data_IF_300755671614
#
_entry.id   IF_300755671614
#
_cell.length_a   1.000
_cell.length_b   1.000
_cell.length_c   1.000
_cell.angle_alpha   90.00
_cell.angle_beta   90.00
_cell.angle_gamma   90.00
#
_symmetry.space_group_name_H-M   'P 1'
#
loop_
_entity.id
_entity.type
_entity.pdbx_description
1 polymer ?
#
# COMPACT_ATOMS: atom_id res chain seq x y z
N UNK A 1 30.85 -7.96 29.08
CA UNK A 1 30.20 -9.44 29.15
C UNK A 1 29.84 -9.84 27.72
N UNK A 2 29.91 -10.39 27.22
CA UNK A 2 29.45 -10.90 26.04
C UNK A 2 27.94 -11.70 26.25
N UNK A 3 26.68 -10.71 25.80
CA UNK A 3 26.22 -10.74 25.98
C UNK A 3 24.57 -10.90 24.44
N UNK A 4 24.63 -12.27 23.99
CA UNK A 4 23.62 -11.98 22.69
C UNK A 4 23.93 -13.12 21.40
N UNK A 5 23.23 -13.76 20.93
CA UNK A 5 23.38 -14.06 19.51
C UNK A 5 23.80 -12.81 18.82
N UNK A 6 24.35 -13.06 17.60
CA UNK A 6 24.24 -12.10 16.28
C UNK A 6 22.67 -11.54 15.97
N UNK A 7 22.56 -10.20 15.69
CA UNK A 7 21.76 -9.38 15.58
C UNK A 7 21.61 -9.00 14.46
N UNK A 8 20.79 -9.81 13.33
CA UNK A 8 20.93 -9.53 11.67
C UNK A 8 20.40 -7.49 11.92
N UNK A 9 21.21 -7.15 11.04
CA UNK A 9 20.61 -5.76 10.46
C UNK A 9 20.23 -6.10 9.15
N UNK A 10 18.71 -5.31 8.86
CA UNK A 10 18.18 -5.60 7.93
C UNK A 10 18.35 -4.04 7.41
N UNK A 11 18.43 -3.59 6.03
CA UNK A 11 17.62 -2.69 4.99
C UNK A 11 17.35 -3.12 3.87
N UNK A 12 15.85 -2.14 3.96
CA UNK A 12 14.25 -2.93 2.89
C UNK A 12 14.62 -4.24 2.95
N UNK A 13 13.90 -4.85 4.06
CA UNK A 13 14.03 -6.25 4.07
C UNK A 13 15.34 -7.08 3.76
N UNK A 14 16.18 -6.39 3.61
CA UNK A 14 17.65 -7.04 3.16
C UNK A 14 18.55 -7.31 4.15
N UNK A 15 19.41 -8.68 4.46
CA UNK A 15 20.26 -9.09 5.44
C UNK A 15 21.65 -8.21 4.68
N UNK A 16 22.07 -7.51 5.89
CA UNK A 16 23.11 -6.69 5.04
C UNK A 16 24.64 -6.97 6.07
N UNK A 17 23.93 -6.81 7.50
CA UNK A 17 25.38 -7.36 8.47
C UNK A 17 24.23 -8.35 9.61
N UNK A 18 25.51 -8.72 10.82
CA UNK A 18 25.50 -9.33 11.64
C UNK A 18 26.15 -8.62 12.79
N UNK A 19 25.36 -7.84 13.80
CA UNK A 19 25.83 -6.80 14.92
C UNK A 19 26.05 -7.96 16.05
N UNK A 20 27.33 -7.36 16.84
CA UNK A 20 27.50 -8.29 17.77
C UNK A 20 27.81 -7.09 18.63
N UNK A 21 26.47 -6.84 19.85
CA UNK A 21 26.70 -6.09 20.80
C UNK A 21 27.18 -6.15 22.57
N UNK A 22 27.67 -5.21 22.92
CA UNK A 22 28.40 -5.24 24.36
C UNK A 22 28.20 -4.33 25.09
N UNK A 23 27.30 -4.50 26.11
CA UNK A 23 27.47 -3.38 27.15
C UNK A 23 29.15 -2.67 27.68
N UNK A 24 29.09 -1.54 27.47
CA UNK A 24 30.50 -1.02 28.56
C UNK A 24 30.14 -1.03 29.48
N UNK A 25 31.08 -1.38 30.64
CA UNK A 25 31.42 -1.88 31.98
C UNK A 25 31.17 -0.36 32.37
N UNK A 26 30.11 -0.10 33.63
CA UNK A 26 29.60 0.97 34.24
C UNK A 26 29.61 2.29 33.45
N UNK A 27 28.59 1.85 32.31
CA UNK A 27 28.55 2.31 30.82
C UNK A 27 26.49 2.17 30.65
N UNK A 28 25.81 3.19 30.04
CA UNK A 28 24.34 2.82 29.22
C UNK A 28 24.79 3.02 28.07
N UNK A 29 25.90 3.13 27.75
CA UNK A 29 26.71 3.14 26.41
C UNK A 29 26.61 1.57 25.59
N UNK A 30 26.02 1.24 24.36
CA UNK A 30 26.70 -0.29 23.92
C UNK A 30 27.52 0.15 23.24
N UNK A 31 28.80 -0.84 22.61
CA UNK A 31 29.91 -0.97 21.78
C UNK A 31 29.40 -2.36 21.17
N UNK A 32 29.39 -1.89 19.89
CA UNK A 32 29.91 -3.14 18.80
C UNK A 32 30.73 -3.62 17.62
N UNK A 33 30.38 -4.64 17.16
CA UNK A 33 31.11 -5.27 15.90
C UNK A 33 30.55 -5.70 14.74
N UNK A 34 30.52 -5.11 13.37
CA UNK A 34 30.01 -5.69 12.74
C UNK A 34 30.49 -6.77 11.65
N UNK A 35 29.73 -7.64 11.58
CA UNK A 35 30.09 -8.88 10.78
C UNK A 35 29.96 -9.33 9.43
N UNK A 36 30.17 -9.44 8.13
CA UNK A 36 29.67 -9.91 6.83
C UNK A 36 29.10 -11.30 7.08
N UNK A 37 27.68 -11.37 6.60
CA UNK A 37 26.93 -12.40 6.40
C UNK A 37 27.31 -13.50 6.11
N UNK A 38 28.28 -13.25 5.05
CA UNK A 38 29.14 -14.31 4.03
C UNK A 38 30.19 -15.30 5.01
N UNK A 39 30.90 -14.21 6.06
CA UNK A 39 32.22 -14.58 6.85
C UNK A 39 31.68 -15.91 8.12
N UNK A 40 30.37 -15.80 8.60
CA UNK A 40 29.72 -16.62 9.27
C UNK A 40 29.24 -17.87 8.86
N UNK A 41 28.87 -18.30 7.40
CA UNK A 41 28.48 -19.39 6.62
C UNK A 41 30.07 -20.04 6.54
N UNK A 42 31.58 -19.36 6.44
CA UNK A 42 32.63 -19.83 6.46
C UNK A 42 33.10 -20.14 7.68
N UNK A 43 32.41 -20.13 8.92
CA UNK A 43 32.90 -20.81 10.19
C UNK A 43 32.30 -22.01 10.40
N UNK A 44 31.13 -22.49 10.06
CA UNK A 44 30.21 -23.87 10.45
C UNK A 44 31.02 -24.49 9.61
N UNK A 45 31.61 -24.37 8.24
CA UNK A 45 31.87 -25.44 7.43
C UNK A 45 33.05 -26.33 8.05
N UNK A 46 33.81 -25.53 9.17
CA UNK A 46 35.29 -26.55 8.86
C UNK A 46 35.34 -27.00 10.79
N UNK A 47 34.41 -28.09 10.53
CA UNK A 47 34.39 -29.11 11.19
C UNK A 47 34.71 -30.43 11.04
N UNK A 48 35.43 -30.28 9.99
CA UNK A 48 35.75 -31.66 8.79
C UNK A 48 37.35 -31.46 8.69
N UNK A 49 37.99 -31.91 8.96
CA UNK A 49 39.41 -32.45 8.58
C UNK A 49 40.05 -31.80 7.51
N UNK A 50 41.24 -31.05 7.08
CA UNK A 50 42.25 -30.88 5.84
C UNK A 50 42.96 -29.86 5.70
N UNK A 51 44.07 -29.76 6.17
CA UNK A 51 44.49 -28.64 6.03
C UNK A 51 45.05 -28.42 4.16
N UNK A 52 44.59 -27.53 3.55
CA UNK A 52 45.35 -26.67 2.33
C UNK A 52 45.28 -25.21 2.96
N UNK A 53 46.05 -24.85 2.93
CA UNK A 53 46.85 -23.05 2.60
C UNK A 53 46.65 -22.85 1.67
N UNK A 54 45.36 -22.29 1.75
CA UNK A 54 45.15 -21.21 0.09
C UNK A 54 45.14 -19.60 1.42
N UNK A 55 46.03 -18.97 1.56
CA UNK A 55 46.39 -17.59 2.20
C UNK A 55 45.51 -16.73 1.94
N UNK A 56 44.65 -16.72 2.71
CA UNK A 56 43.03 -15.24 2.43
C UNK A 56 42.90 -15.34 3.90
N UNK A 57 43.68 -14.07 4.50
CA UNK A 57 43.63 -14.04 6.07
C UNK A 57 41.77 -13.47 6.43
N UNK A 58 41.28 -14.37 6.91
CA UNK A 58 39.73 -13.56 6.98
C UNK A 58 39.81 -12.76 8.65
N UNK A 59 40.96 -12.38 8.65
CA UNK A 59 41.07 -12.02 10.50
C UNK A 59 41.54 -10.42 9.50
N UNK A 60 41.47 -10.04 8.86
CA UNK A 60 42.18 -8.62 8.81
C UNK A 60 40.90 -7.97 7.68
N UNK A 61 39.36 -8.29 7.40
CA UNK A 61 39.00 -7.43 6.71
C UNK A 61 38.38 -6.31 7.78
N UNK A 62 39.11 -5.46 7.97
CA UNK A 62 38.99 -4.38 8.88
C UNK A 62 37.58 -3.93 7.93
N UNK A 63 36.33 -3.97 8.84
CA UNK A 63 35.35 -3.16 8.46
C UNK A 63 35.11 -1.73 8.56
N UNK A 64 35.21 -1.05 7.09
CA UNK A 64 35.34 0.10 6.89
C UNK A 64 33.90 0.56 7.77
N UNK A 65 34.58 1.68 9.18
CA UNK A 65 33.56 2.41 9.75
C UNK A 65 33.15 3.97 9.37
N UNK A 66 33.84 4.19 8.75
CA UNK A 66 33.73 5.93 8.31
C UNK A 66 33.17 6.54 7.59
N UNK A 67 31.58 5.20 7.30
CA UNK A 67 30.30 5.74 7.06
C UNK A 67 29.43 5.95 8.37
N UNK A 68 29.85 5.39 9.78
CA UNK A 68 29.08 6.04 10.86
C UNK A 68 28.95 7.64 10.46
N UNK A 69 27.62 7.39 11.21
CA UNK A 69 27.30 9.45 11.08
C UNK A 69 26.87 9.42 12.82
N UNK A 70 28.34 9.65 13.86
CA UNK A 70 28.29 9.87 15.21
C UNK A 70 27.45 11.00 15.67
N UNK A 71 26.67 12.00 14.83
CA UNK A 71 25.85 13.09 14.77
C UNK A 71 24.37 12.88 15.48
N UNK A 72 24.16 11.66 14.68
CA UNK A 72 22.76 10.57 14.73
C UNK A 72 22.70 9.54 15.70
N UNK A 73 23.66 9.38 16.61
CA UNK A 73 23.62 7.90 17.40
C UNK A 73 22.73 7.84 18.41
N UNK A 74 22.28 7.32 18.77
CA UNK A 74 20.81 6.93 19.38
C UNK A 74 21.68 7.36 21.23
N UNK A 75 21.17 8.02 21.92
CA UNK A 75 21.07 8.40 23.10
C UNK A 75 19.99 7.34 23.75
N UNK A 76 21.03 6.73 25.14
CA UNK A 76 19.85 6.01 25.92
C UNK A 76 19.95 6.31 27.36
N UNK A 77 18.42 6.14 27.58
CA UNK A 77 18.15 6.34 28.87
C UNK A 77 17.92 5.33 30.28
N UNK A 78 18.58 5.60 31.23
CA UNK A 78 18.73 4.46 32.34
C UNK A 78 17.63 3.99 32.33
N UNK A 79 16.26 4.57 31.77
CA UNK A 79 15.24 3.23 31.66
C UNK A 79 14.95 2.18 30.83
N UNK A 80 15.17 2.23 30.15
CA UNK A 80 15.57 1.70 28.65
C UNK A 80 16.08 0.36 28.66
N UNK A 81 15.51 -0.34 28.20
CA UNK A 81 15.96 -2.07 28.33
C UNK A 81 16.85 -2.47 27.13
N UNK A 82 17.60 -3.52 27.67
CA UNK A 82 18.32 -3.75 26.54
C UNK A 82 18.30 -4.18 25.41
N UNK A 83 16.96 -4.39 25.00
CA UNK A 83 16.39 -4.72 23.86
C UNK A 83 16.26 -3.44 23.06
N UNK A 84 15.63 -2.44 23.75
CA UNK A 84 15.35 -1.23 22.62
C UNK A 84 16.66 -0.42 22.50
N UNK A 85 17.67 -0.78 23.42
CA UNK A 85 19.14 0.09 23.23
C UNK A 85 19.77 -0.77 21.95
N UNK A 86 19.41 -1.98 21.56
CA UNK A 86 20.24 -2.70 20.82
C UNK A 86 19.08 -2.56 19.72
N UNK A 87 17.89 -2.44 19.48
CA UNK A 87 17.25 -2.16 18.64
C UNK A 87 17.23 -0.96 17.61
N UNK A 88 17.67 0.58 18.77
CA UNK A 88 18.48 1.63 18.26
C UNK A 88 19.58 1.81 18.17
N UNK A 89 20.46 1.23 18.27
CA UNK A 89 21.89 0.86 17.49
C UNK A 89 21.55 0.27 16.43
N UNK A 90 21.23 -0.95 15.99
CA UNK A 90 20.62 -1.67 14.95
C UNK A 90 20.07 -1.08 14.03
N UNK A 91 19.05 -0.16 14.02
CA UNK A 91 18.28 1.39 13.09
C UNK A 91 19.43 1.85 13.05
N UNK A 92 20.03 2.32 13.77
CA UNK A 92 21.08 3.91 13.23
C UNK A 92 22.20 3.17 12.64
N UNK A 93 22.88 2.16 12.75
CA UNK A 93 23.55 1.43 12.21
C UNK A 93 23.11 1.34 10.32
N UNK A 94 21.67 0.62 10.50
CA UNK A 94 21.31 0.59 9.27
C UNK A 94 21.13 1.81 8.35
N UNK A 95 20.56 3.27 8.88
CA UNK A 95 20.12 3.98 8.81
C UNK A 95 21.54 5.16 7.91
N UNK A 96 22.37 4.82 8.70
CA UNK A 96 24.09 5.48 8.41
C UNK A 96 24.35 4.32 6.80
N UNK A 97 24.02 3.12 7.00
CA UNK A 97 24.53 2.74 5.73
C UNK A 97 23.90 3.25 4.57
N UNK A 98 21.94 2.45 5.17
CA UNK A 98 21.41 3.80 3.37
C UNK A 98 21.95 5.22 3.08
N UNK A 99 22.44 5.73 4.37
CA UNK A 99 23.05 7.36 3.52
C UNK A 99 24.07 6.85 2.99
N UNK A 100 25.58 5.82 3.16
CA UNK A 100 26.55 5.53 2.65
C UNK A 100 25.89 5.29 0.94
N UNK A 101 25.19 4.36 0.78
CA UNK A 101 24.88 4.03 -0.34
C UNK A 101 23.75 4.87 -0.92
N UNK A 102 23.05 6.13 -0.27
CA UNK A 102 22.54 6.70 -1.50
C UNK A 102 23.45 7.83 -1.84
N UNK A 103 24.69 8.48 -1.20
CA UNK A 103 25.16 9.00 -1.84
C UNK A 103 26.07 8.11 -2.79
N UNK A 104 26.82 7.33 -3.00
CA UNK A 104 26.94 6.25 -4.41
C UNK A 104 26.02 5.87 -5.22
N UNK A 105 24.96 5.84 -5.00
CA UNK A 105 24.30 5.59 -5.84
C UNK A 105 24.10 6.12 -7.20
N UNK A 106 24.41 7.21 -7.52
CA UNK A 106 24.66 7.81 -8.85
C UNK A 106 25.35 6.76 -9.59
N UNK A 107 26.60 6.64 -9.00
CA UNK A 107 27.84 6.17 -9.86
C UNK A 107 27.40 4.50 -9.77
N UNK A 108 26.90 4.55 -8.62
CA UNK A 108 26.62 2.47 -9.40
C UNK A 108 25.18 2.85 -10.37
N UNK A 109 24.34 3.58 -10.48
CA UNK A 109 23.52 3.46 -11.54
C UNK A 109 24.28 3.72 -13.03
N UNK A 110 24.88 4.89 -12.62
CA UNK A 110 26.06 5.24 -13.97
C UNK A 110 26.55 3.88 -14.75
N UNK A 111 27.14 3.05 -13.81
CA UNK A 111 27.88 1.92 -14.13
C UNK A 111 26.61 0.87 -14.77
N UNK A 112 25.82 0.08 -13.85
CA UNK A 112 24.95 -0.90 -13.87
C UNK A 112 23.53 -0.13 -15.44
N UNK A 113 23.25 0.44 -15.60
CA UNK A 113 21.88 0.94 -16.22
C UNK A 113 22.02 2.66 -16.64
N UNK A 114 22.04 2.80 -17.91
CA UNK A 114 22.18 4.47 -18.48
C UNK A 114 20.58 5.12 -18.14
N UNK A 115 19.64 4.05 -18.37
CA UNK A 115 17.90 4.60 -17.99
C UNK A 115 17.94 4.42 -16.66
N UNK A 116 18.09 3.73 -15.88
CA UNK A 116 17.88 4.24 -14.39
C UNK A 116 18.68 5.68 -13.80
N UNK A 117 19.88 5.54 -14.06
CA UNK A 117 20.54 6.97 -14.12
C UNK A 117 19.77 7.89 -14.07
N UNK A 118 19.49 8.08 -15.72
CA UNK A 118 18.82 8.96 -15.93
C UNK A 118 17.81 9.10 -15.50
N UNK A 119 16.52 8.40 -15.32
CA UNK A 119 15.40 8.61 -14.29
C UNK A 119 15.82 8.98 -13.24
N UNK A 120 16.83 8.97 -12.58
CA UNK A 120 17.30 9.25 -11.17
C UNK A 120 17.98 11.06 -10.94
N UNK A 121 18.68 11.31 -12.05
CA UNK A 121 19.41 12.19 -12.47
C UNK A 121 17.79 13.16 -12.70
N UNK A 122 17.18 12.98 -13.71
CA UNK A 122 16.11 13.79 -13.94
C UNK A 122 14.92 13.89 -13.21
N UNK A 123 14.37 13.05 -12.13
CA UNK A 123 13.66 13.13 -11.63
C UNK A 123 13.35 12.65 -10.01
N UNK A 124 13.78 11.29 -9.73
CA UNK A 124 13.86 10.98 -8.50
C UNK A 124 14.85 11.71 -7.17
N UNK A 125 16.15 12.29 -8.20
CA UNK A 125 16.45 12.63 -7.43
C UNK A 125 15.87 14.19 -6.84
N UNK A 126 14.72 14.56 -7.39
CA UNK A 126 13.94 15.81 -7.06
C UNK A 126 12.96 15.83 -6.08
N UNK A 127 12.66 14.28 -5.82
CA UNK A 127 11.85 14.15 -4.96
C UNK A 127 11.98 14.53 -3.67
N UNK A 128 11.86 15.19 -2.70
CA UNK A 128 12.64 15.61 -1.79
C UNK A 128 10.85 16.17 -0.63
N UNK A 129 10.69 15.55 0.34
CA UNK A 129 9.55 15.83 1.14
C UNK A 129 9.96 17.41 2.50
N UNK A 130 9.60 18.07 3.04
CA UNK A 130 9.18 19.24 3.67
C UNK A 130 10.13 18.20 5.39
N UNK A 131 8.88 17.14 5.12
CA UNK A 131 10.35 16.25 6.53
C UNK A 131 11.37 15.98 5.92
N UNK A 132 12.19 16.15 5.40
CA UNK A 132 13.33 15.46 4.86
C UNK A 132 13.60 14.44 3.97
N UNK A 133 12.30 13.74 4.33
CA UNK A 133 12.28 12.27 3.13
C UNK A 133 12.39 12.55 1.71
N UNK A 134 13.54 11.68 0.99
CA UNK A 134 13.92 11.85 -0.08
C UNK A 134 14.03 9.92 -0.59
N UNK A 135 14.59 9.82 -1.73
CA UNK A 135 14.62 8.38 -2.70
C UNK A 135 15.82 8.21 -1.79
N UNK A 136 15.79 7.30 -1.38
CA UNK A 136 16.83 6.05 -1.07
C UNK A 136 17.12 5.28 -1.80
N UNK A 137 18.85 5.05 -1.94
CA UNK A 137 19.30 3.48 -2.35
C UNK A 137 19.98 2.95 -1.48
N UNK A 138 20.41 1.20 -1.49
CA UNK A 138 20.99 0.59 -1.17
C UNK A 138 20.91 -0.46 -2.20
N UNK A 139 22.19 -0.96 -2.43
CA UNK A 139 23.16 -2.00 -3.10
C UNK A 139 23.85 -2.72 -2.68
N UNK A 140 23.85 -4.15 -3.04
CA UNK A 140 25.04 -5.55 -2.32
C UNK A 140 25.04 -6.23 -3.83
N UNK A 141 26.54 -7.12 -3.73
CA UNK A 141 26.75 -7.86 -4.64
C UNK A 141 26.56 -8.65 -4.26
N UNK A 142 25.67 -9.90 -5.13
CA UNK A 142 25.78 -11.65 -4.41
C UNK A 142 26.29 -12.61 -5.53
N UNK A 143 27.20 -13.14 -5.63
CA UNK A 143 27.82 -13.90 -7.00
C UNK A 143 27.98 -12.72 -7.74
N UNK A 144 27.78 -13.26 -9.20
CA UNK A 144 27.74 -12.40 -10.32
C UNK A 144 26.88 -11.17 -10.51
N UNK A 145 26.06 -11.15 -9.41
CA UNK A 145 25.07 -9.92 -10.21
C UNK A 145 24.66 -8.60 -8.60
N UNK A 146 24.69 -7.57 -9.17
CA UNK A 146 24.54 -6.26 -7.71
C UNK A 146 22.69 -6.57 -7.97
N UNK A 147 22.47 -6.05 -6.50
CA UNK A 147 21.10 -5.81 -6.56
C UNK A 147 20.67 -4.39 -6.28
N UNK A 148 19.85 -3.65 -7.04
CA UNK A 148 20.10 -2.44 -6.43
C UNK A 148 18.56 -2.08 -6.24
N UNK A 149 18.29 -1.72 -5.05
CA UNK A 149 17.02 -1.37 -4.32
C UNK A 149 16.92 0.06 -4.10
N UNK A 150 15.77 0.63 -4.72
CA UNK A 150 15.62 2.22 -4.61
C UNK A 150 14.24 1.96 -3.61
N UNK A 151 14.29 3.26 -2.24
CA UNK A 151 12.95 3.41 -1.87
C UNK A 151 12.22 4.35 -2.43
N UNK A 152 11.49 4.66 -2.59
CA UNK A 152 10.99 5.82 -2.95
C UNK A 152 10.04 6.19 -2.22
N UNK A 153 9.76 7.60 -1.31
CA UNK A 153 8.73 8.21 -0.73
C UNK A 153 7.73 8.80 -1.70
N UNK A 154 6.53 8.52 -1.71
CA UNK A 154 4.90 8.43 -2.19
C UNK A 154 4.29 9.66 -1.17
N UNK A 155 3.59 10.46 -1.83
CA UNK A 155 2.37 11.35 -1.30
C UNK A 155 3.36 12.37 -0.14
N UNK A 156 4.23 12.49 -0.49
CA UNK A 156 5.12 13.48 0.59
C UNK A 156 4.23 15.17 0.29
N UNK A 157 3.68 15.49 0.23
CA UNK A 157 2.89 16.78 0.42
C UNK A 157 1.25 16.69 0.63
N UNK A 158 1.02 15.19 0.58
CA UNK A 158 -0.59 14.59 1.15
C UNK A 158 -0.47 13.87 2.69
N UNK A 159 0.77 14.05 3.28
CA UNK A 159 0.46 13.18 4.57
C UNK A 159 -0.54 13.80 5.33
N UNK A 160 -0.93 15.01 5.81
CA UNK A 160 -1.64 15.88 6.26
C UNK A 160 -3.46 15.46 6.46
N UNK A 161 -3.37 15.50 4.34
CA UNK A 161 -4.77 14.85 4.24
C UNK A 161 -5.32 13.99 4.35
N UNK A 162 -4.20 12.55 4.09
CA UNK A 162 -4.33 11.47 4.11
C UNK A 162 -4.96 10.88 5.68
N UNK A 163 -4.06 11.17 6.52
CA UNK A 163 -4.05 11.54 7.88
C UNK A 163 -5.56 11.76 8.54
N UNK A 164 -5.89 13.07 7.50
CA UNK A 164 -7.61 13.34 8.02
C UNK A 164 -8.32 12.91 7.42
N UNK A 165 -8.60 11.79 6.32
CA UNK A 165 -9.43 11.11 5.57
C UNK A 165 -9.50 9.89 6.08
N UNK A 166 -8.40 9.23 6.78
CA UNK A 166 -8.31 7.91 7.83
C UNK A 166 -8.49 7.94 8.41
N UNK A 167 -8.85 9.18 9.70
CA UNK A 167 -9.24 9.86 10.60
C UNK A 167 -11.25 9.68 10.57
N UNK A 168 -11.31 10.39 9.38
CA UNK A 168 -12.51 10.74 9.06
C UNK A 168 -13.67 9.03 8.75
N UNK A 169 -12.72 8.47 8.25
CA UNK A 169 -13.17 6.92 8.14
C UNK A 169 -13.97 6.27 9.29
N UNK A 170 -12.51 6.34 10.37
CA UNK A 170 -12.92 5.82 11.98
C UNK A 170 -14.12 6.36 12.09
N UNK A 171 -14.41 7.71 12.27
CA UNK A 171 -15.34 8.79 12.93
C UNK A 171 -16.59 8.08 12.25
N UNK A 172 -17.09 8.24 10.47
CA UNK A 172 -17.91 7.79 10.13
C UNK A 172 -18.33 6.40 10.38
N UNK A 173 -17.53 5.27 10.60
CA UNK A 173 -17.55 3.85 10.55
C UNK A 173 -18.30 3.79 12.28
N UNK A 174 -17.21 4.23 12.67
CA UNK A 174 -18.25 4.06 14.31
C UNK A 174 -19.59 4.75 14.60
N UNK A 175 -19.87 6.12 14.09
CA UNK A 175 -20.72 6.77 13.87
C UNK A 175 -22.07 6.22 13.61
N UNK A 176 -21.79 5.29 12.16
CA UNK A 176 -22.73 4.27 11.28
C UNK A 176 -22.99 3.18 12.45
N UNK A 177 -22.20 2.50 12.87
CA UNK A 177 -22.36 1.36 14.10
C UNK A 177 -22.94 1.63 14.76
N UNK A 178 -23.31 2.83 15.65
CA UNK A 178 -23.84 2.87 16.81
C UNK A 178 -23.05 2.82 17.63
N UNK A 179 -21.45 2.19 18.05
CA UNK A 179 -20.65 1.93 18.90
C UNK A 179 -20.53 2.88 19.72
N UNK A 180 -20.29 3.07 21.28
CA UNK A 180 -19.47 3.77 22.23
C UNK A 180 -18.86 5.33 21.15
N UNK A 181 -18.43 6.29 21.26
CA UNK A 181 -18.08 6.98 20.63
C UNK A 181 -16.63 7.02 20.72
N UNK A 182 -15.68 6.31 19.69
CA UNK A 182 -14.87 5.90 19.33
C UNK A 182 -13.83 7.25 19.92
N UNK A 183 -12.56 7.43 20.99
CA UNK A 183 -12.20 8.27 20.88
C UNK A 183 -11.20 8.96 19.80
N UNK A 184 -11.33 10.30 19.28
CA UNK A 184 -11.27 10.64 17.95
C UNK A 184 -9.86 10.12 17.46
N UNK A 185 -9.45 8.85 16.54
CA UNK A 185 -8.29 8.47 16.48
C UNK A 185 -7.32 9.34 15.58
N UNK A 186 -6.19 9.48 16.34
CA UNK A 186 -5.53 10.96 15.75
C UNK A 186 -3.64 9.45 15.28
N UNK A 187 -3.36 9.74 13.51
CA UNK A 187 -2.53 9.25 13.20
C UNK A 187 -1.44 10.70 13.29
N UNK A 188 -0.42 9.52 13.74
CA UNK A 188 0.50 10.61 13.65
C UNK A 188 1.84 10.29 12.33
N UNK A 189 1.81 9.03 12.08
CA UNK A 189 2.44 9.19 10.66
C UNK A 189 1.13 8.18 9.32
N UNK A 190 1.28 8.55 8.34
CA UNK A 190 0.79 7.49 7.34
C UNK A 190 1.59 7.74 5.74
N UNK A 191 2.21 7.03 5.72
CA UNK A 191 2.93 6.99 4.59
C UNK A 191 3.30 5.91 3.72
N UNK A 192 3.63 6.50 2.47
CA UNK A 192 3.72 5.11 1.43
C UNK A 192 5.26 5.35 1.08
N UNK A 193 5.56 4.13 1.06
CA UNK A 193 7.15 3.71 -0.19
C UNK A 193 7.05 2.63 -1.11
N UNK A 194 7.25 2.92 -2.20
CA UNK A 194 7.73 1.93 -2.91
C UNK A 194 8.97 1.69 -3.34
N UNK A 195 9.24 0.76 -2.87
CA UNK A 195 10.43 -0.50 -3.23
C UNK A 195 10.80 -1.22 -4.66
N UNK A 196 11.58 -0.98 -5.24
CA UNK A 196 11.85 -1.55 -6.43
C UNK A 196 13.57 -1.93 -6.23
N UNK A 197 13.32 -3.37 -6.94
CA UNK A 197 14.87 -4.32 -6.45
C UNK A 197 14.61 -4.73 -8.20
N UNK A 198 16.25 -4.37 -8.54
CA UNK A 198 17.10 -4.27 -9.50
C UNK A 198 18.01 -5.46 -9.57
N UNK A 199 18.17 -6.70 -10.64
CA UNK A 199 19.31 -6.96 -10.41
C UNK A 199 20.01 -6.82 -11.53
N UNK A 200 21.25 -6.78 -11.63
CA UNK A 200 22.36 -6.34 -12.53
C UNK A 200 23.75 -7.49 -12.43
N UNK A 201 23.64 -7.54 -14.21
CA UNK A 201 24.83 -8.64 -14.05
C UNK A 201 26.71 -8.35 -13.96
N UNK A 202 27.18 -8.32 -13.09
CA UNK A 202 28.11 -7.58 -12.74
C UNK A 202 29.54 -8.02 -13.86
N UNK A 203 29.22 -9.27 -14.40
CA UNK A 203 30.33 -9.52 -15.51
C UNK A 203 30.25 -8.97 -16.94
N UNK A 204 28.54 -8.38 -17.32
CA UNK A 204 28.90 -7.39 -18.08
C UNK A 204 29.87 -6.62 -18.55
N UNK A 205 30.68 -7.06 -18.81
CA UNK A 205 32.28 -5.93 -19.38
C UNK A 205 31.84 -5.10 -20.75
N UNK A 206 31.70 -3.90 -20.44
CA UNK A 206 31.96 -2.97 -21.50
C UNK A 206 31.60 -2.92 -23.48
N UNK A 207 30.76 -4.15 -23.22
CA UNK A 207 29.87 -4.00 -25.03
C UNK A 207 29.17 -2.92 -24.94
N UNK A 208 28.65 -1.84 -25.74
CA UNK A 208 28.19 -1.10 -25.37
C UNK A 208 26.49 -1.43 -25.94
N UNK A 209 26.49 -2.31 -25.72
CA UNK A 209 24.39 -2.61 -25.92
C UNK A 209 23.77 -3.36 -24.97
N UNK A 210 23.70 -2.53 -24.31
CA UNK A 210 22.35 -2.22 -23.28
C UNK A 210 23.05 -3.25 -22.07
N UNK A 211 23.40 -2.79 -20.84
CA UNK A 211 23.42 -3.70 -19.64
C UNK A 211 22.38 -3.55 -18.69
N UNK A 212 21.69 -4.93 -19.43
CA UNK A 212 20.21 -5.16 -19.07
C UNK A 212 19.86 -5.49 -17.27
N UNK A 213 18.87 -4.73 -17.16
CA UNK A 213 18.57 -4.81 -15.73
C UNK A 213 17.41 -5.40 -15.55
N UNK A 214 17.18 -6.25 -14.59
CA UNK A 214 15.79 -6.93 -14.22
C UNK A 214 15.35 -6.77 -13.07
N UNK A 215 14.17 -5.93 -13.21
CA UNK A 215 12.96 -6.00 -12.46
C UNK A 215 13.00 -6.90 -11.62
N UNK A 216 13.19 -7.43 -10.33
CA UNK A 216 13.20 -8.87 -9.45
C UNK A 216 11.92 -8.57 -8.20
N UNK A 217 11.95 -7.36 -8.06
CA UNK A 217 10.65 -7.11 -6.57
C UNK A 217 10.29 -5.42 -6.69
N UNK A 218 8.81 -5.71 -6.58
CA UNK A 218 8.31 -4.28 -6.54
C UNK A 218 7.50 -4.73 -5.16
N UNK A 219 7.69 -3.61 -4.46
CA UNK A 219 7.01 -3.64 -2.89
C UNK A 219 6.50 -1.85 -3.04
N UNK A 220 4.85 -2.20 -2.47
CA UNK A 220 4.79 -0.95 -1.97
C UNK A 220 3.97 -0.50 -0.69
N UNK A 221 4.90 -0.16 0.55
CA UNK A 221 5.10 -0.32 1.92
C UNK A 221 3.81 1.00 2.19
N UNK A 222 3.06 0.43 3.17
CA UNK A 222 2.03 1.51 3.62
C UNK A 222 2.06 1.58 5.31
N UNK A 223 2.91 2.59 5.62
CA UNK A 223 3.59 2.64 7.43
C UNK A 223 2.15 4.10 7.65
N UNK A 224 1.65 2.93 8.38
CA UNK A 224 0.44 3.94 9.37
C UNK A 224 0.58 3.69 10.62
N UNK A 225 0.57 4.86 11.50
CA UNK A 225 0.58 4.87 13.11
C UNK A 225 0.06 5.81 13.47
N UNK A 226 -0.74 5.07 15.10
CA UNK A 226 -1.95 5.88 15.75
C UNK A 226 -0.80 6.39 17.11
N UNK A 227 -1.52 7.89 17.36
CA UNK A 227 -0.72 8.16 18.20
C UNK A 227 -1.16 8.12 19.69
N UNK A 228 -0.39 7.36 20.37
CA UNK A 228 -0.37 6.69 22.06
C UNK A 228 -1.30 5.24 21.78
N UNK A 229 -1.44 4.56 20.49
CA UNK A 229 -2.03 3.64 20.67
C UNK A 229 -0.78 2.21 21.11
N UNK A 230 -1.57 1.11 21.23
CA UNK A 230 -1.10 -0.61 21.66
C UNK A 230 -0.17 -0.38 20.52
N UNK A 231 0.63 -1.71 20.51
CA UNK A 231 1.42 -2.19 19.16
C UNK A 231 0.34 -2.53 18.05
N UNK A 232 -0.40 -3.82 18.79
CA UNK A 232 -1.91 -3.95 18.36
C UNK A 232 -3.24 -2.97 17.90
N UNK A 233 -3.17 -2.06 17.72
CA UNK A 233 -4.04 -0.95 17.40
C UNK A 233 -5.38 -2.02 16.11
N UNK A 234 -6.46 -2.59 16.54
CA UNK A 234 -7.62 -2.57 16.10
C UNK A 234 -7.72 -1.79 14.98
N UNK A 235 -7.86 -0.09 15.11
CA UNK A 235 -7.91 0.93 14.65
C UNK A 235 -6.87 0.50 13.05
N UNK A 236 -5.72 0.22 13.59
CA UNK A 236 -4.99 0.63 11.98
C UNK A 236 -4.95 -0.47 11.32
N UNK A 237 -5.38 -1.89 12.13
CA UNK A 237 -5.47 -2.87 11.12
C UNK A 237 -7.07 -3.01 10.67
N UNK A 238 -7.86 -2.02 11.21
CA UNK A 238 -8.83 -1.91 10.20
C UNK A 238 -8.76 -0.70 8.83
N UNK A 239 -8.33 -0.06 9.33
CA UNK A 239 -7.43 0.97 8.04
C UNK A 239 -7.05 0.39 6.93
N UNK A 240 -5.80 -0.30 7.32
CA UNK A 240 -5.23 -1.50 6.56
C UNK A 240 -5.82 -2.35 5.67
N UNK A 241 -7.15 -2.96 6.11
CA UNK A 241 -8.34 -3.59 5.57
C UNK A 241 -9.07 -2.35 4.42
N UNK A 242 -9.07 -1.62 5.01
CA UNK A 242 -10.19 -0.41 3.89
C UNK A 242 -9.23 -0.13 3.01
N UNK A 243 -8.23 0.25 3.18
CA UNK A 243 -7.14 1.01 2.09
C UNK A 243 -6.05 -0.02 1.61
N UNK A 244 -7.00 -0.83 0.44
CA UNK A 244 -6.36 -2.16 -0.50
C UNK A 244 -5.41 -1.26 -1.17
N UNK A 245 -4.33 -1.36 -1.17
CA UNK A 245 -2.91 -1.50 -2.12
C UNK A 245 -2.91 -2.38 -3.36
N UNK A 246 -3.97 -3.53 -3.19
CA UNK A 246 -3.72 -4.83 -4.28
C UNK A 246 -4.13 -4.28 -5.01
N UNK A 247 -3.85 -4.73 -6.64
CA UNK A 247 -4.27 -4.21 -8.09
C UNK A 247 -4.31 -3.18 -8.34
N UNK A 248 -2.93 -2.18 -7.62
CA UNK A 248 -2.61 -1.17 -7.87
C UNK A 248 -1.68 -1.25 -9.20
N UNK A 249 -1.36 -0.07 -9.95
CA UNK A 249 -0.31 0.04 -11.15
C UNK A 249 0.85 -0.43 -10.89
N UNK A 250 1.75 -1.51 -11.54
CA UNK A 250 2.85 -1.65 -11.74
C UNK A 250 3.85 -1.15 -12.41
N UNK A 251 5.32 -1.10 -11.82
CA UNK A 251 6.34 -1.11 -12.81
C UNK A 251 6.78 -2.26 -13.80
N UNK A 252 6.17 -1.81 -14.66
CA UNK A 252 6.61 -2.63 -16.10
C UNK A 252 8.14 -2.69 -16.60
N UNK A 253 9.06 -2.36 -16.84
CA UNK A 253 9.76 -2.07 -17.30
C UNK A 253 10.59 -2.86 -18.75
N UNK A 254 9.63 -3.90 -18.91
CA UNK A 254 10.20 -4.56 -20.49
C UNK A 254 9.61 -4.40 -21.47
N UNK A 255 10.38 -3.95 -22.59
CA UNK A 255 9.17 -3.51 -23.86
C UNK A 255 8.57 -5.28 -24.23
N UNK A 256 7.68 -5.17 -24.86
CA UNK A 256 6.90 -6.41 -24.87
C UNK A 256 7.13 -6.60 -26.08
N UNK A 257 8.21 -7.32 -26.66
CA UNK A 257 8.54 -7.62 -28.51
C UNK A 257 8.27 -8.81 -28.07
N UNK A 258 6.49 -9.58 -29.00
CA UNK A 258 6.51 -10.66 -29.19
C UNK A 258 6.22 -11.77 -28.19
N UNK A 259 4.75 -12.20 -28.34
CA UNK A 259 3.82 -13.22 -28.95
C UNK A 259 2.44 -12.87 -28.87
N UNK A 260 1.73 -12.88 -29.33
CA UNK A 260 0.51 -13.53 -29.48
C UNK A 260 0.47 -15.00 -29.06
N UNK A 261 0.69 -15.07 -27.28
CA UNK A 261 -0.46 -16.76 -27.25
C UNK A 261 -1.37 -15.95 -26.59
N UNK A 262 -2.82 -16.64 -27.13
CA UNK A 262 -3.94 -16.71 -26.54
C UNK A 262 -4.40 -17.08 -25.23
N UNK A 263 -4.00 -16.17 -24.06
CA UNK A 263 -5.50 -16.83 -22.49
C UNK A 263 -5.46 -15.46 -22.48
N UNK A 264 -6.44 -15.01 -22.46
CA UNK A 264 -7.44 -14.62 -21.56
C UNK A 264 -8.09 -13.69 -22.24
N UNK A 265 -9.48 -13.60 -22.49
CA UNK A 265 -10.53 -13.06 -22.94
C UNK A 265 -11.61 -12.93 -22.29
N UNK A 266 -11.76 -11.70 -21.72
CA UNK A 266 -12.98 -11.19 -20.84
C UNK A 266 -12.58 -11.05 -19.29
N UNK A 267 -12.46 -9.87 -18.84
CA UNK A 267 -12.98 -9.66 -17.32
C UNK A 267 -11.67 -7.95 -16.40
N UNK A 268 -11.54 -7.65 -16.86
CA UNK A 268 -11.24 -6.67 -15.76
C UNK A 268 -11.06 -4.91 -16.47
N UNK A 269 -12.49 -4.19 -16.69
CA UNK A 269 -12.07 -2.85 -16.90
C UNK A 269 -12.07 -1.57 -16.14
N UNK A 270 -11.17 -2.28 -15.26
CA UNK A 270 -10.23 -0.88 -14.22
C UNK A 270 -8.59 -1.28 -14.75
N UNK A 271 -8.33 -1.79 -15.68
CA UNK A 271 -7.25 -1.81 -16.57
C UNK A 271 -7.31 -0.18 -17.36
N UNK A 272 -5.77 0.57 -16.68
CA UNK A 272 -5.65 1.94 -17.66
C UNK A 272 -5.01 1.11 -18.98
N UNK A 273 -6.53 0.98 -19.83
CA UNK A 273 -6.43 1.14 -21.30
C UNK A 273 -6.51 2.02 -21.66
N UNK A 274 -5.68 3.33 -21.39
CA UNK A 274 -5.36 3.84 -22.44
C UNK A 274 -4.66 3.48 -23.42
N UNK A 275 -5.32 2.74 -24.72
CA UNK A 275 -4.91 2.58 -25.94
C UNK A 275 -3.76 3.40 -25.95
N UNK A 276 -2.44 2.79 -25.79
CA UNK A 276 -1.07 3.68 -26.08
C UNK A 276 -0.35 2.53 -25.08
N UNK A 277 0.66 2.01 -26.00
CA UNK A 277 1.95 1.24 -25.46
C UNK A 277 2.19 2.07 -24.87
N UNK A 278 2.34 1.66 -23.46
CA UNK A 278 3.51 2.09 -22.67
C UNK A 278 4.65 0.79 -22.75
N UNK A 279 5.65 1.21 -24.18
CA UNK A 279 6.46 0.41 -24.28
C UNK A 279 7.84 1.80 -23.54
N UNK A 280 8.63 0.99 -22.61
CA UNK A 280 9.44 2.07 -21.83
C UNK A 280 8.53 3.16 -20.71
N UNK A 281 8.21 2.82 -20.14
CA UNK A 281 7.37 3.31 -19.02
C UNK A 281 8.70 4.31 -18.33
N UNK A 282 8.98 5.82 -18.20
CA UNK A 282 9.73 6.10 -17.13
C UNK A 282 9.38 6.53 -15.92
N UNK A 283 10.39 6.20 -14.69
CA UNK A 283 9.74 6.37 -13.34
C UNK A 283 9.03 8.01 -13.10
N UNK A 284 8.98 8.48 -14.12
CA UNK A 284 8.68 10.03 -14.14
C UNK A 284 7.00 10.11 -14.52
N UNK A 285 6.48 8.50 -15.48
CA UNK A 285 5.27 8.46 -15.73
C UNK A 285 4.59 7.88 -14.65
N UNK A 286 5.17 6.92 -14.40
CA UNK A 286 4.62 6.19 -13.14
C UNK A 286 4.36 6.50 -11.80
N UNK A 287 5.22 6.91 -11.56
CA UNK A 287 5.24 7.59 -9.91
C UNK A 287 3.85 7.78 -9.93
N UNK A 288 3.51 9.30 -10.94
CA UNK A 288 2.83 10.06 -10.60
C UNK A 288 1.16 9.36 -10.25
N UNK A 289 1.33 8.36 -11.62
CA UNK A 289 -0.01 7.38 -11.60
C UNK A 289 -0.17 6.31 -10.70
N UNK A 290 0.89 6.00 -10.02
CA UNK A 290 0.48 5.20 -8.77
C UNK A 290 0.53 5.55 -7.77
N UNK A 291 0.94 7.26 -7.21
CA UNK A 291 0.33 8.18 -6.61
C UNK A 291 -0.60 8.51 -6.57
N UNK A 292 -1.46 8.72 -8.13
CA UNK A 292 -3.09 9.25 -7.81
C UNK A 292 -4.03 8.00 -7.67
N UNK A 293 -3.48 6.70 -8.15
CA UNK A 293 -4.20 5.58 -7.79
C UNK A 293 -4.27 5.01 -6.06
N UNK A 294 -3.31 5.32 -5.67
CA UNK A 294 -2.89 5.26 -3.91
C UNK A 294 -4.42 5.94 -3.32
N UNK A 295 -4.28 7.42 -4.12
CA UNK A 295 -5.19 8.39 -3.33
C UNK A 295 -6.78 8.09 -3.62
N UNK A 296 -6.66 7.67 -4.61
CA UNK A 296 -8.57 6.56 -4.38
C UNK A 296 -8.16 5.60 -3.64
N UNK A 297 -7.57 5.13 -3.39
CA UNK A 297 -7.65 3.76 -2.55
C UNK A 297 -7.97 4.68 -1.39
N UNK A 298 -7.49 5.27 -0.49
CA UNK A 298 -7.44 5.87 0.48
C UNK A 298 -8.78 6.90 0.80
N UNK A 299 -9.43 7.62 -0.53
CA UNK A 299 -10.64 8.41 -0.81
C UNK A 299 -11.82 7.32 -0.93
N UNK A 300 -11.72 6.39 -1.47
CA UNK A 300 -12.74 5.62 -1.86
C UNK A 300 -13.77 4.92 -0.55
N UNK A 301 -13.04 4.54 0.44
CA UNK A 301 -13.83 4.25 1.76
C UNK A 301 -14.26 5.32 2.34
N UNK A 302 -13.83 6.84 2.24
CA UNK A 302 -13.96 7.73 2.93
C UNK A 302 -15.29 7.76 2.09
N UNK A 303 -15.43 7.98 1.10
CA UNK A 303 -16.41 8.23 0.20
C UNK A 303 -17.82 7.76 0.44
N UNK A 304 -17.39 6.34 0.83
CA UNK A 304 -18.80 5.01 0.64
C UNK A 304 -19.34 5.23 1.92
N UNK A 305 -18.66 5.28 2.85
CA UNK A 305 -19.38 5.94 4.32
C UNK A 305 -19.76 7.46 4.63
N UNK A 306 -19.21 8.42 3.77
CA UNK A 306 -20.05 9.85 3.47
C UNK A 306 -21.28 9.20 2.80
N UNK A 307 -21.28 8.58 1.79
CA UNK A 307 -22.70 8.43 0.77
C UNK A 307 -23.29 7.35 2.51
N UNK A 308 -23.23 6.33 2.91
CA UNK A 308 -23.90 5.82 3.66
C UNK A 308 -24.43 6.06 4.78
N UNK A 309 -23.66 7.47 5.26
CA UNK A 309 -24.21 8.80 6.38
C UNK A 309 -25.61 9.68 5.68
N UNK A 310 -24.88 9.60 4.75
CA UNK A 310 -26.23 10.58 3.45
C UNK A 310 -27.56 9.77 3.73
N UNK A 311 -27.00 8.51 3.53
CA UNK A 311 -28.56 7.60 2.85
C UNK A 311 -29.59 7.48 3.98
N UNK A 312 -28.30 7.33 5.12
CA UNK A 312 -29.26 7.06 6.60
C UNK A 312 -30.34 8.25 6.79
N UNK A 313 -30.25 9.51 6.57
CA UNK A 313 -31.55 10.77 6.12
C UNK A 313 -33.04 9.86 5.48
N UNK A 314 -32.74 8.86 5.01
CA UNK A 314 -33.81 8.10 4.28
C UNK A 314 -34.20 7.02 4.58
N UNK A 315 -33.72 6.40 4.77
CA UNK A 315 -33.93 4.65 5.13
C UNK A 315 -33.52 4.66 6.86
N UNK A 316 -32.85 5.44 7.48
CA UNK A 316 -32.67 5.40 8.72
C UNK A 316 -30.91 4.15 9.03
N UNK A 317 -30.38 3.78 9.90
CA UNK A 317 -29.46 3.04 10.26
C UNK A 317 -29.11 1.79 9.24
N UNK A 318 -27.95 1.88 9.15
CA UNK A 318 -28.12 0.62 8.34
C UNK A 318 -28.32 -1.06 9.39
N UNK A 319 -28.36 -1.73 8.71
CA UNK A 319 -28.68 -2.93 9.32
C UNK A 319 -27.44 -3.53 9.49
N UNK A 320 -26.81 -3.63 7.84
CA UNK A 320 -25.36 -4.34 8.43
C UNK A 320 -24.48 -3.36 7.33
N UNK A 321 -23.46 -2.99 7.87
CA UNK A 321 -22.05 -2.36 7.08
C UNK A 321 -21.02 -2.83 7.50
N UNK A 322 -20.10 -3.21 6.23
CA UNK A 322 -18.70 -4.06 5.96
C UNK A 322 -18.18 -3.39 5.37
N UNK A 323 -16.82 -2.42 5.54
CA UNK A 323 -15.72 -1.85 5.11
C UNK A 323 -14.97 -2.90 4.56
N UNK A 324 -13.89 -3.21 3.53
CA UNK A 324 -12.95 -2.96 3.37
C UNK A 324 -12.94 -5.30 3.26
N UNK A 325 -14.10 -5.64 2.16
CA UNK A 325 -14.13 -7.23 2.13
C UNK A 325 -13.24 -7.07 0.71
N UNK A 326 -13.09 -8.49 0.76
CA UNK A 326 -12.47 -9.47 -0.62
C UNK A 326 -13.86 -9.62 -0.94
N UNK A 327 -13.95 -9.31 -2.44
CA UNK A 327 -15.13 -10.02 -3.18
C UNK A 327 -14.81 -11.69 -3.86
N UNK A 328 -15.39 -12.43 -2.80
CA UNK A 328 -15.62 -14.05 -2.96
C UNK A 328 -16.03 -14.28 -4.22
N UNK A 329 -16.80 -13.41 -4.97
CA UNK A 329 -17.40 -14.07 -5.96
C UNK A 329 -17.03 -13.73 -7.02
N UNK A 330 -15.17 -12.84 -7.56
CA UNK A 330 -14.81 -12.90 -8.19
C UNK A 330 -14.05 -13.63 -8.46
N UNK A 331 -12.80 -14.02 -9.65
CA UNK A 331 -11.76 -14.49 -9.88
C UNK A 331 -10.35 -13.34 -8.68
N UNK A 332 -10.65 -12.02 -8.96
CA UNK A 332 -9.56 -10.96 -8.73
C UNK A 332 -10.46 -10.51 -6.92
N UNK A 333 -9.25 -10.31 -6.68
CA UNK A 333 -9.13 -9.95 -4.83
C UNK A 333 -9.86 -8.26 -4.95
N UNK A 334 -10.90 -7.68 -5.37
CA UNK A 334 -11.61 -6.54 -5.60
C UNK A 334 -12.27 -6.38 -4.09
N UNK A 335 -11.35 -5.15 -3.47
CA UNK A 335 -12.25 -4.50 -2.18
C UNK A 335 -14.03 -4.31 -2.28
N UNK A 336 -14.65 -4.61 -2.31
CA UNK A 336 -15.87 -4.00 -1.44
C UNK A 336 -16.17 -3.66 -0.13
N UNK A 337 -17.14 -2.30 -0.32
CA UNK A 337 -17.92 -1.63 0.82
C UNK A 337 -19.42 -2.42 0.59
N UNK A 338 -20.26 -2.82 2.25
CA UNK A 338 -21.37 -2.82 1.27
C UNK A 338 -22.64 -2.17 2.41
N UNK A 339 -23.41 -1.34 2.34
CA UNK A 339 -24.23 -1.37 3.43
C UNK A 339 -26.03 -2.04 3.04
N UNK A 340 -26.40 -2.24 3.89
CA UNK A 340 -28.14 -2.71 4.20
C UNK A 340 -28.60 -2.01 4.69
N UNK A 341 -29.85 -1.46 4.50
CA UNK A 341 -31.25 -0.70 5.10
C UNK A 341 -32.22 -1.53 5.08
N UNK A 342 -32.53 -1.38 6.02
CA UNK A 342 -34.12 -2.03 5.98
C UNK A 342 -35.65 -1.37 6.16
N UNK A 343 -36.50 -1.13 5.57
CA UNK A 343 -37.66 0.16 5.61
C UNK A 343 -39.01 -0.24 5.09
N UNK A 344 -39.98 0.15 5.92
CA UNK A 344 -41.32 -0.79 5.60
C UNK A 344 -42.05 0.67 5.37
N UNK A 345 -42.52 0.64 3.91
CA UNK A 345 -43.58 1.25 3.63
C UNK A 345 -45.12 1.44 4.32
N UNK A 346 -45.56 2.91 5.02
CA UNK A 346 -46.77 2.69 6.35
C UNK A 346 -47.84 2.21 5.67
N UNK A 347 -47.78 2.72 4.02
CA UNK A 347 -49.29 2.99 3.47
C UNK A 347 -49.67 1.43 3.08
N UNK A 348 -48.45 0.72 2.10
CA UNK A 348 -48.59 -0.36 1.56
C UNK A 348 -48.42 -1.69 2.79
N UNK A 349 -47.82 -1.43 3.63
CA UNK A 349 -47.37 -2.39 4.65
C UNK A 349 -46.28 -3.60 3.79
N UNK A 350 -45.66 -2.93 2.64
CA UNK A 350 -44.50 -3.88 2.23
C UNK A 350 -43.41 -3.21 3.17
N UNK A 351 -42.66 -4.33 3.43
CA UNK A 351 -40.87 -4.31 3.84
C UNK A 351 -40.42 -4.30 2.19
N UNK A 352 -39.11 -3.76 2.75
CA UNK A 352 -37.79 -3.60 1.35
C UNK A 352 -36.68 -3.34 2.29
N UNK A 353 -35.70 -4.74 1.54
CA UNK A 353 -34.14 -4.38 2.11
C UNK A 353 -33.45 -3.24 0.56
N UNK A 354 -32.56 -2.44 1.50
CA UNK A 354 -31.74 -1.54 0.54
C UNK A 354 -30.35 -2.13 0.12
N UNK A 355 -30.02 -2.40 -0.47
CA UNK A 355 -28.60 -2.85 -0.37
C UNK A 355 -27.87 -2.30 -1.50
N UNK A 356 -26.92 -1.86 -0.98
CA UNK A 356 -25.92 -0.72 -1.13
C UNK A 356 -24.15 -1.33 -1.42
N UNK A 357 -23.53 -1.53 -2.75
CA UNK A 357 -22.26 -2.23 -2.84
C UNK A 357 -21.64 -1.71 -3.80
N UNK A 358 -20.70 -1.34 -3.25
CA UNK A 358 -19.07 -0.30 -3.54
C UNK A 358 -18.07 -0.84 -4.03
N UNK A 359 -17.59 -1.35 -4.86
CA UNK A 359 -16.21 -2.23 -5.58
C UNK A 359 -15.52 -0.78 -5.33
N UNK A 360 -13.71 -1.21 -5.18
CA UNK A 360 -13.12 -0.38 -5.38
C UNK A 360 -12.54 0.35 -7.45
N UNK A 361 -13.36 0.22 -8.07
CA UNK A 361 -13.38 -0.45 -9.46
C UNK A 361 -14.70 0.53 -9.83
N UNK A 362 -15.68 0.68 -9.29
CA UNK A 362 -16.77 2.16 -9.35
C UNK A 362 -16.34 3.22 -8.84
N UNK A 363 -17.01 4.30 -9.66
CA UNK A 363 -17.64 5.71 -9.18
C UNK A 363 -18.70 5.93 -8.46
N UNK A 364 -19.60 4.89 -8.58
CA UNK A 364 -21.20 4.68 -8.49
C UNK A 364 -21.33 3.48 -7.71
N UNK A 365 -22.09 3.36 -6.57
CA UNK A 365 -22.47 1.99 -6.06
C UNK A 365 -23.30 1.61 -6.86
N UNK A 366 -23.61 0.22 -6.87
CA UNK A 366 -24.79 -1.09 -7.40
C UNK A 366 -25.26 -0.72 -6.12
N UNK A 367 -26.89 -0.73 -6.41
CA UNK A 367 -27.93 -0.27 -5.11
C UNK A 367 -29.02 -1.50 -6.30
N UNK A 368 -29.34 -2.47 -5.01
CA UNK A 368 -30.13 -3.32 -5.19
C UNK A 368 -31.80 -3.10 -4.28
N UNK A 369 -32.61 -3.15 -4.67
CA UNK A 369 -34.05 -3.05 -3.94
C UNK A 369 -34.49 -4.07 -4.03
N UNK A 370 -35.23 -4.92 -2.64
CA UNK A 370 -35.21 -6.41 -2.71
C UNK A 370 -36.48 -5.89 -1.35
N UNK A 371 -37.36 -7.08 -2.20
CA UNK A 371 -38.89 -6.84 -1.38
C UNK A 371 -39.09 -8.10 0.17
N UNK A 372 -38.92 -7.97 0.83
CA UNK A 372 -38.96 -9.25 2.14
C UNK A 372 -40.23 -9.73 2.60
N UNK A 373 -41.05 -8.81 3.09
CA UNK A 373 -42.26 -8.92 3.52
C UNK A 373 -43.73 -8.23 2.78
N UNK A 374 -44.48 -9.61 2.32
CA UNK A 374 -45.77 -8.84 1.27
C UNK A 374 -46.83 -9.50 2.00
N UNK A 375 -48.14 -9.09 2.20
CA UNK A 375 -49.09 -10.21 3.11
C UNK A 375 -49.93 -10.58 2.24
N UNK A 376 -49.52 -11.28 1.01
CA UNK A 376 -50.65 -11.32 -0.16
C UNK A 376 -50.82 -13.39 -0.27
N UNK A 377 -51.92 -13.61 -0.52
CA UNK A 377 -52.25 -14.86 -0.06
C UNK A 377 -52.33 -15.49 -1.57
N UNK A 378 -51.95 -14.57 -2.31
CA UNK A 378 -51.44 -15.07 -3.67
C UNK A 378 -50.01 -14.50 -4.38
N UNK A 379 -48.86 -14.62 -3.45
CA UNK A 379 -47.49 -13.91 -3.30
C UNK A 379 -47.14 -14.77 -4.49
N UNK A 380 -45.77 -14.53 -5.48
CA UNK A 380 -45.30 -14.93 -6.38
C UNK A 380 -44.18 -15.98 -5.08
N UNK A 381 -43.75 -16.68 -5.50
CA UNK A 381 -42.97 -17.92 -4.85
C UNK A 381 -41.46 -17.15 -5.36
N UNK A 382 -41.09 -16.22 -5.93
CA UNK A 382 -39.93 -15.75 -6.24
C UNK A 382 -39.42 -14.22 -5.25
N UNK A 383 -37.64 -13.98 -4.96
CA UNK A 383 -38.15 -12.76 -4.39
C UNK A 383 -38.29 -12.03 -4.84
N UNK A 384 -38.74 -10.50 -4.92
CA UNK A 384 -38.69 -9.85 -6.13
C UNK A 384 -37.92 -8.48 -5.93
N UNK A 385 -36.99 -8.07 -6.81
CA UNK A 385 -35.73 -7.48 -6.62
C UNK A 385 -35.29 -6.76 -7.80
N UNK A 386 -35.16 -5.71 -7.53
CA UNK A 386 -34.74 -4.26 -8.68
C UNK A 386 -33.49 -3.83 -8.70
N UNK A 387 -32.85 -3.99 -9.32
CA UNK A 387 -31.58 -3.24 -9.31
C UNK A 387 -31.78 -1.94 -9.91
N UNK A 388 -31.97 -0.48 -9.67
CA UNK A 388 -31.45 0.72 -9.13
C UNK A 388 -30.80 1.09 -10.24
N UNK A 389 -31.80 1.51 -11.71
CA UNK A 389 -30.89 2.43 -12.45
C UNK A 389 -30.58 4.04 -12.53
N UNK A 390 -29.30 4.35 -12.52
CA UNK A 390 -28.87 5.81 -12.33
C UNK A 390 -29.07 6.68 -13.65
N UNK A 391 -29.98 7.46 -13.28
CA UNK A 391 -30.24 8.58 -14.39
C UNK A 391 -29.18 8.91 -15.71
N UNK A 392 -29.33 9.06 -17.11
CA UNK A 392 -28.85 9.07 -17.66
C UNK A 392 -27.51 9.73 -17.44
N UNK A 393 -28.20 11.63 -17.54
CA UNK A 393 -26.83 12.65 -16.88
C UNK A 393 -25.81 12.00 -16.13
N UNK A 394 -26.48 11.31 -15.07
CA UNK A 394 -25.35 10.57 -13.84
C UNK A 394 -24.35 9.90 -14.51
N UNK A 395 -24.81 8.64 -15.28
CA UNK A 395 -24.19 7.78 -16.04
C UNK A 395 -22.84 8.38 -16.72
N UNK A 396 -23.50 9.56 -17.91
CA UNK A 396 -22.86 10.61 -18.84
C UNK A 396 -21.99 10.79 -18.04
N UNK A 397 -21.68 11.73 -17.00
CA UNK A 397 -21.15 12.36 -16.54
C UNK A 397 -20.24 11.79 -15.33
N UNK A 398 -20.65 10.42 -15.03
CA UNK A 398 -19.81 9.06 -14.42
C UNK A 398 -18.50 9.11 -15.20
N UNK A 399 -19.28 8.55 -16.84
CA UNK A 399 -18.57 8.22 -18.05
C UNK A 399 -17.63 9.42 -18.65
N UNK A 400 -17.63 10.41 -18.39
CA UNK A 400 -16.82 11.66 -18.61
C UNK A 400 -15.56 11.52 -17.91
N UNK A 401 -15.92 11.32 -16.28
CA UNK A 401 -15.38 11.61 -15.31
C UNK A 401 -13.81 10.35 -15.31
N UNK A 402 -14.32 9.50 -16.27
CA UNK A 402 -13.36 7.92 -16.23
C UNK A 402 -12.42 8.67 -17.30
N UNK A 403 -12.82 9.03 -18.63
CA UNK A 403 -12.36 9.79 -19.47
C UNK A 403 -11.21 10.59 -19.68
N UNK A 404 -12.06 11.80 -18.79
CA UNK A 404 -11.48 12.79 -19.40
C UNK A 404 -9.89 12.04 -17.90
N UNK A 405 -9.52 11.40 -17.38
CA UNK A 405 -8.54 10.75 -16.66
C UNK A 405 -8.57 12.22 -15.27
N UNK A 406 -9.44 13.19 -15.38
CA UNK A 406 -9.41 13.74 -14.23
C UNK A 406 -10.04 12.72 -13.07
N UNK A 407 -9.65 11.53 -12.63
CA UNK A 407 -9.99 10.87 -11.61
C UNK A 407 -9.86 11.51 -10.16
N UNK A 408 -9.75 12.92 -10.41
CA UNK A 408 -9.56 13.94 -8.74
C UNK A 408 -10.98 14.09 -8.29
N UNK A 409 -12.32 13.36 -8.55
CA UNK A 409 -13.85 13.67 -8.16
C UNK A 409 -14.63 12.68 -7.53
N UNK A 410 -14.69 11.94 -7.19
CA UNK A 410 -15.87 11.34 -6.93
C UNK A 410 -17.09 12.26 -6.90
N UNK A 411 -18.07 12.34 -7.18
CA UNK A 411 -19.14 13.25 -7.40
C UNK A 411 -19.69 13.60 -6.20
N UNK A 412 -20.76 14.89 -6.08
CA UNK A 412 -20.62 15.26 -4.66
C UNK A 412 -21.67 14.16 -4.31
N UNK A 413 -21.32 13.76 -2.56
CA UNK A 413 -22.28 12.71 -1.86
C UNK A 413 -23.47 13.29 -2.05
N UNK A 414 -23.81 14.76 -1.46
CA UNK A 414 -25.23 14.80 -1.62
C UNK A 414 -26.14 14.54 -2.98
N UNK A 415 -25.51 14.79 -3.92
CA UNK A 415 -26.23 14.20 -5.14
C UNK A 415 -26.49 13.25 -5.69
N UNK A 416 -25.38 12.40 -5.50
CA UNK A 416 -25.49 11.18 -5.78
C UNK A 416 -26.27 10.26 -4.11
N UNK A 417 -26.28 10.73 -3.37
CA UNK A 417 -27.42 9.96 -2.20
C UNK A 417 -28.67 10.40 -2.22
N UNK A 418 -29.37 11.80 -3.02
CA UNK A 418 -30.63 12.21 -3.22
C UNK A 418 -30.71 11.32 -4.48
N UNK A 419 -30.43 11.28 -5.67
CA UNK A 419 -30.57 10.12 -6.28
C UNK A 419 -30.43 8.79 -6.47
N UNK A 420 -29.68 8.45 -5.30
CA UNK A 420 -30.19 6.82 -4.32
C UNK A 420 -31.32 6.80 -4.21
N UNK A 421 -31.78 7.60 -3.23
CA UNK A 421 -33.12 7.84 -2.69
C UNK A 421 -34.02 7.84 -3.37
N UNK A 422 -34.33 8.55 -4.43
CA UNK A 422 -35.23 8.39 -5.78
C UNK A 422 -35.00 7.48 -6.80
N UNK A 423 -34.19 6.78 -7.10
CA UNK A 423 -34.28 5.46 -7.62
C UNK A 423 -34.72 4.48 -6.80
N UNK A 424 -34.38 4.28 -5.69
CA UNK A 424 -34.89 3.34 -4.59
C UNK A 424 -36.15 3.32 -4.80
N UNK A 425 -37.17 4.71 -4.53
CA UNK A 425 -38.89 4.97 -4.57
C UNK A 425 -39.20 4.34 -5.55
N UNK A 426 -38.17 4.74 -6.71
CA UNK A 426 -39.41 4.36 -8.16
C UNK A 426 -39.17 2.93 -8.14
N UNK A 427 -37.65 2.15 -7.98
CA UNK A 427 -37.72 0.63 -7.59
C UNK A 427 -39.05 -0.24 -6.85
N UNK A 428 -38.65 0.69 -5.92
CA UNK A 428 -40.16 -0.06 -4.34
C UNK A 428 -41.44 0.04 -5.40
N UNK A 429 -41.53 1.22 -5.38
CA UNK A 429 -42.85 1.51 -6.48
C UNK A 429 -43.61 0.59 -7.50
N UNK A 430 -42.43 0.40 -8.29
CA UNK A 430 -42.50 -0.77 -9.59
C UNK A 430 -42.68 -2.34 -8.98
N UNK A 431 -42.40 -2.31 -7.93
CA UNK A 431 -42.22 -3.34 -7.50
C UNK A 431 -43.73 -3.87 -6.48
N UNK A 432 -44.08 -2.56 -6.07
CA UNK A 432 -45.67 -2.75 -5.46
C UNK A 432 -46.45 -2.91 -6.50
N UNK A 433 -46.30 -2.38 -7.89
CA UNK A 433 -47.19 -2.52 -8.84
C UNK A 433 -47.17 -3.75 -9.45
N UNK A 434 -46.53 -4.94 -9.02
CA UNK A 434 -45.99 -6.04 -9.52
C UNK A 434 -47.10 -6.88 -9.02
N UNK A 435 -47.22 -6.39 -7.33
CA UNK A 435 -47.80 -7.57 -6.86
C UNK A 435 -49.34 -6.69 -6.44
N UNK A 436 -49.77 -5.50 -6.66
CA UNK A 436 -51.47 -5.09 -7.14
C UNK A 436 -52.32 -5.69 -8.37
#
# INVERSE_FOLDING_TARGET
MMSGAPVPVEVFGHHVFNIHVFEIEDSQELDFLLIDPADLNAVSSNSGGGVNAGSGSGRDRFVDYTWLDHTDRPIHNSSDTFEKRVEALVGWVGRCHIKKCTRELPDVLNVYSQQLSFDYDSYLSTIKGVDGRCVEGFFYSSGSQVYITLSIPLLLNQGDEIRGKLSTIVKLYGKLLQSDPVPDPTFSHADFSLLLTFAADASSGRSSSSRAIKLTSENLEFHLEEKNAPQDSIVTDFIRRCVSIADLPRYAPEPVHRSASVSSRFGSQFSLRTEGKLTNAHLIDFIPSLEHAILQRVTHPEYFLQLVDHVTRFFGQPVSLIVGANDTNGQNSVIVHTAAFDTVDECTQFGFCVSMRFGSARMLPVVNVIANQYTSSGAPERVLQLEAKYPEWLSDHNDQLKKEGKVSGFMSVDDVGDVIHEMCIEAMSNIISQCA
#
